data_IF_526258164887
#
_entry.id   IF_526258164887
#
_cell.length_a   1.000
_cell.length_b   1.000
_cell.length_c   1.000
_cell.angle_alpha   90.00
_cell.angle_beta   90.00
_cell.angle_gamma   90.00
#
_symmetry.space_group_name_H-M   'P 1'
#
loop_
_entity.id
_entity.type
_entity.pdbx_description
1 polymer ?
#
# COMPACT_ATOMS: atom_id res chain seq x y z
N UNK A 1 -10.52 47.33 -79.42
CA UNK A 1 -10.34 46.83 -77.95
C UNK A 1 -11.16 45.98 -76.87
N UNK A 2 -10.88 45.04 -77.11
CA UNK A 2 -12.54 43.83 -76.46
C UNK A 2 -11.99 43.65 -75.28
N UNK A 3 -12.71 43.97 -74.17
CA UNK A 3 -12.05 43.41 -72.76
C UNK A 3 -13.07 42.04 -72.46
N UNK A 4 -12.53 41.19 -72.38
CA UNK A 4 -13.23 39.69 -71.90
C UNK A 4 -13.17 39.76 -69.93
N UNK A 5 -14.47 39.75 -69.63
CA UNK A 5 -14.62 39.73 -68.48
C UNK A 5 -14.83 38.10 -68.19
N UNK A 6 -13.84 37.59 -67.41
CA UNK A 6 -13.45 36.34 -66.46
C UNK A 6 -14.72 36.14 -65.81
N UNK A 7 -15.41 35.11 -65.95
CA UNK A 7 -16.34 34.74 -64.96
C UNK A 7 -15.64 33.64 -63.85
N UNK A 8 -15.93 34.00 -62.76
CA UNK A 8 -15.39 32.86 -61.71
C UNK A 8 -16.00 32.07 -61.19
N UNK A 9 -16.16 30.93 -61.05
CA UNK A 9 -17.39 30.13 -60.64
C UNK A 9 -16.61 29.86 -59.37
N UNK A 10 -18.16 29.88 -58.17
CA UNK A 10 -18.13 29.61 -56.78
C UNK A 10 -18.13 28.38 -56.57
N UNK A 11 -17.40 27.80 -56.04
CA UNK A 11 -17.29 26.29 -55.82
C UNK A 11 -17.89 26.82 -54.20
N UNK A 12 -18.97 25.95 -53.99
CA UNK A 12 -19.51 25.22 -52.86
C UNK A 12 -18.87 24.57 -52.34
N UNK A 13 -18.02 24.81 -51.04
CA UNK A 13 -17.65 24.01 -50.41
C UNK A 13 -18.99 23.14 -49.17
N UNK A 14 -19.27 22.55 -49.80
CA UNK A 14 -20.24 21.20 -48.92
C UNK A 14 -19.60 20.60 -47.96
N UNK A 15 -20.30 20.05 -47.17
CA UNK A 15 -20.15 19.15 -46.26
C UNK A 15 -18.96 19.35 -45.14
N UNK A 16 -19.26 19.52 -44.18
CA UNK A 16 -19.01 19.13 -42.81
C UNK A 16 -19.15 17.78 -42.49
N UNK A 17 -18.23 16.71 -42.91
CA UNK A 17 -18.57 15.34 -42.58
C UNK A 17 -18.83 15.46 -41.11
N UNK A 18 -19.69 15.60 -40.25
CA UNK A 18 -19.96 14.82 -38.99
C UNK A 18 -19.01 13.37 -38.94
N UNK A 19 -17.52 13.60 -38.27
CA UNK A 19 -17.37 12.35 -37.62
C UNK A 19 -18.14 12.28 -36.37
N UNK A 20 -19.12 11.13 -36.82
CA UNK A 20 -19.85 10.22 -36.04
C UNK A 20 -18.62 9.44 -35.48
N UNK A 21 -18.41 9.65 -34.05
CA UNK A 21 -17.54 8.93 -33.43
C UNK A 21 -18.44 7.84 -33.22
N UNK A 22 -18.07 6.69 -33.51
CA UNK A 22 -18.39 5.15 -33.27
C UNK A 22 -18.67 4.95 -32.04
N UNK A 23 -19.55 5.10 -31.43
CA UNK A 23 -20.16 4.60 -30.76
C UNK A 23 -19.66 2.97 -30.37
N UNK A 24 -18.43 2.14 -30.04
CA UNK A 24 -18.20 1.01 -30.04
C UNK A 24 -19.39 0.81 -29.40
N UNK A 25 -20.38 -0.05 -30.11
CA UNK A 25 -21.71 -1.27 -29.88
C UNK A 25 -20.99 -1.95 -28.34
N UNK A 26 -21.13 -1.82 -26.96
CA UNK A 26 -20.74 -2.65 -26.33
C UNK A 26 -21.39 -3.42 -26.35
N UNK A 27 -20.83 -4.87 -26.95
CA UNK A 27 -21.18 -6.13 -26.94
C UNK A 27 -22.22 -6.74 -25.69
N UNK A 28 -22.76 -7.63 -25.74
CA UNK A 28 -22.75 -8.35 -24.58
C UNK A 28 -21.48 -9.26 -24.08
N UNK A 29 -21.58 -9.58 -23.16
CA UNK A 29 -20.75 -10.64 -22.90
C UNK A 29 -21.03 -11.92 -22.98
N UNK A 30 -20.51 -12.26 -23.72
CA UNK A 30 -20.60 -14.01 -24.02
C UNK A 30 -20.37 -14.77 -22.82
N UNK A 31 -19.07 -14.53 -23.02
CA UNK A 31 -17.96 -15.62 -21.80
C UNK A 31 -16.40 -14.95 -20.99
N UNK A 32 -16.82 -14.98 -19.65
CA UNK A 32 -15.68 -14.70 -19.03
C UNK A 32 -14.45 -15.14 -18.82
N UNK A 33 -12.93 -15.16 -19.22
CA UNK A 33 -12.67 -15.83 -19.07
C UNK A 33 -11.23 -15.60 -18.07
N UNK A 34 -10.82 -16.05 -16.91
CA UNK A 34 -9.29 -15.78 -15.88
C UNK A 34 -8.02 -16.44 -16.22
N UNK A 35 -7.13 -16.01 -16.42
CA UNK A 35 -6.01 -15.89 -16.73
C UNK A 35 -5.03 -15.30 -15.62
N UNK A 36 -3.80 -15.88 -15.67
CA UNK A 36 -2.64 -15.54 -14.86
C UNK A 36 -2.77 -16.51 -13.29
N UNK A 37 -4.05 -17.24 -12.95
CA UNK A 37 -4.29 -17.55 -11.96
C UNK A 37 -3.43 -18.98 -11.67
N UNK A 38 -2.81 -18.91 -10.31
CA UNK A 38 -2.34 -20.35 -10.19
C UNK A 38 -2.87 -20.90 -8.62
N UNK A 39 -3.26 -20.23 -7.30
CA UNK A 39 -3.87 -21.05 -6.33
C UNK A 39 -4.99 -20.63 -6.40
N UNK A 40 -5.57 -19.44 -6.68
CA UNK A 40 -6.91 -18.84 -6.42
C UNK A 40 -7.57 -19.66 -7.79
N UNK A 41 -8.82 -20.12 -7.69
CA UNK A 41 -9.55 -20.47 -8.17
C UNK A 41 -10.41 -19.86 -8.91
N UNK A 42 -10.66 -19.69 -10.62
CA UNK A 42 -11.22 -18.91 -11.67
C UNK A 42 -12.50 -18.53 -11.02
N UNK A 43 -13.13 -19.35 -10.45
CA UNK A 43 -14.35 -19.32 -9.67
C UNK A 43 -14.27 -18.02 -8.83
N UNK A 44 -13.40 -18.47 -7.81
CA UNK A 44 -12.84 -17.41 -6.63
C UNK A 44 -12.88 -15.95 -6.92
N UNK A 45 -12.21 -15.61 -8.16
CA UNK A 45 -11.73 -14.52 -9.29
C UNK A 45 -13.25 -14.06 -10.14
N UNK A 46 -14.39 -14.88 -10.35
CA UNK A 46 -15.61 -14.40 -10.90
C UNK A 46 -16.72 -14.04 -9.20
N UNK A 47 -16.37 -14.29 -8.47
CA UNK A 47 -16.69 -14.05 -7.29
C UNK A 47 -17.16 -12.64 -7.04
N UNK A 48 -16.18 -11.84 -7.51
CA UNK A 48 -15.74 -10.64 -6.99
C UNK A 48 -15.91 -9.45 -8.38
N UNK A 49 -16.51 -10.03 -9.54
CA UNK A 49 -17.16 -9.23 -10.46
C UNK A 49 -18.45 -8.66 -10.76
N UNK A 50 -18.61 -7.38 -11.00
CA UNK A 50 -19.42 -7.07 -10.53
C UNK A 50 -21.21 -7.19 -11.97
N UNK A 51 -19.92 -8.01 -13.02
CA UNK A 51 -20.49 -7.99 -13.78
C UNK A 51 -20.71 -9.42 -14.22
N UNK A 52 -21.62 -9.93 -15.06
CA UNK A 52 -22.25 -11.55 -15.12
C UNK A 52 -21.84 -11.53 -17.23
N UNK A 53 -21.90 -12.93 -17.57
CA UNK A 53 -22.42 -13.65 -18.85
C UNK A 53 -23.98 -13.18 -19.44
N UNK A 54 -24.43 -12.27 -20.39
CA UNK A 54 -25.50 -12.03 -20.82
C UNK A 54 -26.07 -10.47 -20.55
N UNK A 55 -24.75 -10.05 -19.81
CA UNK A 55 -24.58 -8.15 -19.78
C UNK A 55 -24.06 -7.67 -20.84
N UNK A 56 -25.01 -6.21 -20.87
CA UNK A 56 -23.67 -5.27 -21.93
C UNK A 56 -22.59 -5.44 -21.14
N UNK A 57 -22.00 -4.85 -21.75
CA UNK A 57 -20.26 -4.70 -21.17
C UNK A 57 -20.38 -3.34 -20.74
N UNK A 58 -19.68 -3.09 -19.56
CA UNK A 58 -20.08 -1.44 -18.62
C UNK A 58 -18.71 -1.18 -17.99
N UNK A 59 -18.31 -0.15 -18.52
CA UNK A 59 -16.80 -0.08 -17.54
C UNK A 59 -17.14 0.57 -16.59
N UNK A 60 -18.15 1.03 -15.62
CA UNK A 60 -18.38 1.84 -13.96
C UNK A 60 -18.19 0.03 -13.38
N UNK A 61 -18.77 -1.31 -13.89
CA UNK A 61 -18.95 -1.67 -13.41
C UNK A 61 -17.59 -2.90 -13.75
N UNK A 62 -16.74 -2.52 -14.37
CA UNK A 62 -15.38 -3.38 -14.65
C UNK A 62 -14.41 -2.51 -13.40
N UNK A 63 -14.74 -0.95 -13.39
CA UNK A 63 -13.48 -0.55 -12.40
C UNK A 63 -14.22 -0.95 -11.42
N UNK A 64 -15.45 -0.94 -10.71
CA UNK A 64 -16.29 -1.56 -9.77
C UNK A 64 -15.39 -3.07 -9.02
N UNK A 65 -15.34 -3.96 -9.88
CA UNK A 65 -14.89 -5.57 -10.39
C UNK A 65 -13.51 -4.93 -9.81
N UNK A 66 -12.20 -3.94 -10.86
CA UNK A 66 -10.61 -3.95 -10.57
C UNK A 66 -10.91 -3.88 -8.70
N UNK A 67 -11.46 -2.72 -8.22
CA UNK A 67 -11.79 -2.24 -7.22
C UNK A 67 -11.60 -3.21 -6.11
N UNK A 68 -12.81 -4.11 -6.02
CA UNK A 68 -13.12 -5.42 -5.48
C UNK A 68 -11.95 -6.38 -5.62
N UNK A 69 -11.50 -6.49 -6.91
CA UNK A 69 -10.61 -7.53 -6.51
C UNK A 69 -9.09 -6.96 -5.78
N UNK A 70 -8.76 -5.97 -6.31
CA UNK A 70 -7.90 -5.33 -5.48
C UNK A 70 -7.83 -5.46 -4.20
N UNK A 71 -8.90 -5.13 -3.65
CA UNK A 71 -8.97 -5.15 -1.60
C UNK A 71 -9.31 -6.32 -1.04
N UNK A 72 -9.13 -7.32 -1.99
CA UNK A 72 -9.08 -8.87 -1.45
C UNK A 72 -7.40 -8.77 -0.69
N UNK A 73 -6.80 -8.18 -0.96
CA UNK A 73 -5.23 -8.12 -1.17
C UNK A 73 -4.52 -9.29 -1.62
N UNK A 74 -5.47 -10.57 -2.13
CA UNK A 74 -4.87 -11.09 -3.39
C UNK A 74 -3.93 -11.07 -4.76
N UNK A 75 -4.42 -10.40 -4.97
CA UNK A 75 -3.39 -9.69 -6.30
C UNK A 75 -2.20 -9.19 -6.45
N UNK A 76 -1.66 -8.61 -6.95
CA UNK A 76 -0.30 -7.88 -7.03
C UNK A 76 -0.98 -7.09 -8.58
N UNK A 77 -1.85 -7.38 -9.18
CA UNK A 77 -2.48 -6.96 -10.41
C UNK A 77 -3.29 -7.35 -11.20
N UNK A 78 -4.39 -6.89 -11.67
CA UNK A 78 -5.37 -7.27 -12.29
C UNK A 78 -5.84 -6.58 -13.41
N UNK A 79 -5.87 -6.99 -14.81
CA UNK A 79 -6.20 -5.92 -15.79
C UNK A 79 -7.92 -6.91 -16.35
N UNK A 80 -8.65 -6.49 -16.95
CA UNK A 80 -10.23 -6.62 -17.18
C UNK A 80 -10.49 -6.15 -18.89
N UNK A 81 -10.62 -6.63 -19.69
CA UNK A 81 -10.37 -6.33 -21.15
C UNK A 81 -11.07 -7.13 -21.87
N UNK A 82 -11.96 -5.85 -22.41
CA UNK A 82 -13.15 -6.73 -23.40
C UNK A 82 -12.21 -7.33 -24.91
N UNK A 83 -12.00 -8.71 -25.21
CA UNK A 83 -11.41 -9.42 -26.51
C UNK A 83 -13.31 -9.52 -27.45
N UNK A 84 -13.68 -8.50 -27.83
CA UNK A 84 -14.98 -8.79 -29.03
C UNK A 84 -15.91 -9.31 -28.07
N UNK A 85 -17.13 -10.64 -27.52
CA UNK A 85 -17.53 -10.96 -26.92
C UNK A 85 -17.22 -11.58 -25.34
N UNK A 86 -15.77 -11.87 -25.56
CA UNK A 86 -15.14 -12.47 -24.15
C UNK A 86 -14.62 -11.20 -23.17
N UNK A 87 -14.77 -11.38 -22.21
CA UNK A 87 -13.81 -10.34 -21.22
C UNK A 87 -13.04 -11.52 -20.84
N UNK A 88 -11.87 -10.83 -20.89
CA UNK A 88 -10.24 -11.63 -20.45
C UNK A 88 -10.39 -10.92 -18.79
N UNK A 89 -10.27 -11.45 -17.55
CA UNK A 89 -9.90 -11.09 -16.73
C UNK A 89 -8.25 -11.70 -16.16
N UNK A 90 -7.29 -10.97 -16.75
CA UNK A 90 -5.76 -11.45 -16.17
C UNK A 90 -5.60 -11.04 -14.66
N UNK A 91 -4.90 -11.84 -13.97
CA UNK A 91 -4.51 -11.56 -12.80
C UNK A 91 -3.26 -11.87 -12.65
N UNK A 92 -2.49 -11.81 -11.40
CA UNK A 92 -1.16 -12.03 -10.85
C UNK A 92 -1.33 -11.84 -9.70
N UNK A 93 -1.09 -12.92 -9.37
CA UNK A 93 -1.33 -13.41 -7.47
C UNK A 93 -0.17 -13.07 -6.51
N UNK A 94 -0.15 -12.10 -5.61
CA UNK A 94 0.46 -11.54 -4.79
C UNK A 94 1.41 -12.72 -4.19
N UNK A 95 2.90 -12.84 -3.73
CA UNK A 95 3.33 -13.67 -3.21
C UNK A 95 3.00 -14.35 -1.80
N UNK A 96 3.69 -15.56 -1.51
CA UNK A 96 2.93 -16.17 -0.05
C UNK A 96 4.05 -16.08 0.86
N UNK A 97 4.03 -15.46 1.95
CA UNK A 97 5.82 -15.25 2.80
C UNK A 97 5.58 -16.83 2.90
N UNK A 98 7.41 -17.50 2.92
CA UNK A 98 8.06 -18.25 3.38
C UNK A 98 8.54 -18.08 5.04
N UNK A 99 8.96 -16.97 5.17
CA UNK A 99 9.47 -16.72 6.38
C UNK A 99 9.65 -15.42 6.72
N UNK A 100 9.64 -14.80 8.01
CA UNK A 100 9.64 -13.42 8.69
C UNK A 100 10.92 -13.62 9.16
N UNK A 101 12.06 -12.53 8.76
CA UNK A 101 13.14 -12.62 9.73
C UNK A 101 13.25 -11.33 10.50
N UNK A 102 14.07 -10.60 11.10
CA UNK A 102 14.55 -9.73 11.80
C UNK A 102 15.91 -9.21 11.79
N UNK A 103 16.51 -8.34 10.71
CA UNK A 103 18.20 -8.23 11.20
C UNK A 103 18.15 -7.01 11.95
N UNK A 104 19.39 -6.71 13.01
CA UNK A 104 19.77 -5.53 13.44
C UNK A 104 18.76 -5.26 14.68
N UNK A 105 17.88 -5.82 15.40
CA UNK A 105 17.12 -5.70 16.59
C UNK A 105 17.94 -6.47 17.98
N UNK A 106 18.86 -5.42 18.14
CA UNK A 106 20.26 -6.05 19.63
C UNK A 106 19.18 -5.43 21.06
N UNK A 107 18.80 -4.48 20.59
CA UNK A 107 17.77 -4.15 22.21
C UNK A 107 16.18 -4.83 22.16
N UNK A 108 15.51 -5.39 21.66
CA UNK A 108 14.22 -5.91 21.21
C UNK A 108 14.48 -6.93 20.54
N UNK A 109 14.11 -8.06 21.52
CA UNK A 109 14.25 -9.22 21.28
C UNK A 109 13.56 -10.00 19.99
N UNK A 110 13.67 -11.08 19.00
CA UNK A 110 12.64 -11.38 18.04
C UNK A 110 11.38 -11.75 18.23
N UNK A 111 10.94 -12.28 19.91
CA UNK A 111 9.97 -12.68 20.05
C UNK A 111 9.13 -11.71 20.22
N UNK A 112 9.34 -10.63 20.69
CA UNK A 112 8.06 -9.59 21.57
C UNK A 112 8.07 -8.83 19.78
N UNK A 113 9.45 -8.49 18.81
CA UNK A 113 9.19 -8.24 17.35
C UNK A 113 8.21 -9.13 16.85
N UNK A 114 8.06 -10.43 16.83
CA UNK A 114 7.01 -11.52 15.66
C UNK A 114 6.16 -11.20 16.52
N UNK A 115 5.53 -10.59 18.13
CA UNK A 115 3.97 -10.73 18.68
C UNK A 115 3.32 -9.29 17.91
N UNK A 116 4.20 -8.21 17.30
CA UNK A 116 3.89 -7.45 17.13
C UNK A 116 3.41 -6.95 15.77
N UNK A 117 3.84 -7.64 14.84
CA UNK A 117 4.13 -8.00 13.36
C UNK A 117 2.70 -8.84 12.77
N UNK A 118 1.83 -8.72 12.03
CA UNK A 118 0.52 -9.16 11.38
C UNK A 118 0.82 -10.06 10.39
N UNK A 119 2.13 -9.81 9.67
CA UNK A 119 2.15 -10.75 8.79
C UNK A 119 3.25 -11.92 8.99
N UNK A 120 2.57 -13.13 8.61
CA UNK A 120 3.30 -14.64 9.39
C UNK A 120 3.73 -15.60 8.08
N UNK A 121 4.83 -16.40 8.19
CA UNK A 121 4.76 -17.57 7.53
C UNK A 121 3.43 -17.68 6.72
N UNK A 122 3.17 -18.01 5.67
CA UNK A 122 1.71 -18.63 4.77
C UNK A 122 1.30 -17.54 4.50
N UNK A 123 1.24 -16.30 5.27
CA UNK A 123 0.16 -15.11 5.13
C UNK A 123 0.24 -14.79 3.34
N UNK A 124 -0.12 -13.92 2.75
CA UNK A 124 -0.30 -13.49 1.62
C UNK A 124 0.16 -12.03 1.65
N UNK A 125 1.88 -11.92 0.91
CA UNK A 125 2.28 -10.81 1.39
C UNK A 125 1.89 -9.65 0.32
N UNK A 126 1.50 -8.20 1.26
CA UNK A 126 1.80 -7.66 0.52
C UNK A 126 2.31 -6.25 0.71
N UNK A 127 3.22 -5.34 -0.39
CA UNK A 127 4.09 -3.79 0.22
C UNK A 127 2.93 -3.02 0.94
N UNK A 128 1.92 -2.93 1.40
CA UNK A 128 1.24 -2.16 2.18
C UNK A 128 1.40 -2.69 3.69
N UNK A 129 1.14 -3.89 3.59
CA UNK A 129 0.80 -4.91 5.15
C UNK A 129 2.59 -4.64 5.81
N UNK A 130 3.43 -4.88 4.52
CA UNK A 130 4.53 -4.77 5.43
C UNK A 130 5.20 -3.65 5.83
N UNK A 131 4.93 -2.66 5.21
CA UNK A 131 5.05 -1.48 5.06
C UNK A 131 4.20 -1.11 6.88
N UNK A 132 3.18 -1.33 7.30
CA UNK A 132 2.33 -0.93 8.12
C UNK A 132 3.04 -1.85 9.41
N UNK A 133 3.40 -3.04 8.91
CA UNK A 133 4.40 -4.20 10.04
C UNK A 133 5.41 -3.27 10.30
N UNK A 134 6.43 -2.55 9.77
CA UNK A 134 7.95 -1.97 9.57
C UNK A 134 7.31 -0.91 10.44
N UNK A 135 6.00 0.17 10.76
CA UNK A 135 5.46 1.17 11.24
C UNK A 135 5.28 0.56 12.74
N UNK A 136 4.87 -0.66 12.93
CA UNK A 136 4.89 -1.42 14.47
C UNK A 136 5.60 -1.33 15.03
N UNK A 137 6.53 -2.33 14.45
CA UNK A 137 7.91 -2.24 14.95
C UNK A 137 8.46 -0.87 14.97
N UNK A 138 8.61 0.51 14.73
CA UNK A 138 9.07 1.64 15.00
C UNK A 138 8.50 1.58 16.52
N UNK A 139 7.28 1.59 16.44
CA UNK A 139 6.50 2.36 17.38
C UNK A 139 6.75 1.19 18.51
N UNK A 140 7.61 0.25 18.85
CA UNK A 140 8.00 -0.45 19.82
C UNK A 140 9.06 -0.01 20.51
N UNK A 141 10.34 0.61 19.42
CA UNK A 141 11.41 1.28 19.79
C UNK A 141 11.16 2.69 20.00
N UNK A 142 10.47 3.64 19.26
CA UNK A 142 9.42 4.34 20.07
C UNK A 142 9.27 4.60 21.46
N UNK A 143 8.18 3.47 21.94
CA UNK A 143 8.01 3.55 23.38
C UNK A 143 9.11 3.54 24.37
N UNK A 144 10.47 2.59 23.86
CA UNK A 144 11.45 2.58 24.16
C UNK A 144 12.75 3.70 24.52
N UNK A 145 11.81 4.77 24.26
CA UNK A 145 12.66 5.80 23.98
C UNK A 145 13.75 6.18 22.69
N UNK A 146 13.77 5.24 21.75
CA UNK A 146 14.68 4.94 20.54
C UNK A 146 13.87 5.32 19.30
N UNK A 147 13.58 7.13 19.49
CA UNK A 147 13.05 7.77 18.37
C UNK A 147 13.83 7.70 16.97
N UNK A 148 15.00 7.63 16.97
CA UNK A 148 16.18 7.37 15.56
C UNK A 148 15.83 6.47 15.14
N UNK A 149 15.30 4.96 15.54
CA UNK A 149 15.14 3.81 14.87
C UNK A 149 14.57 4.21 13.47
N UNK A 150 14.71 3.38 12.90
CA UNK A 150 14.52 3.22 11.33
C UNK A 150 14.36 1.83 10.62
N UNK A 151 13.54 1.16 10.38
CA UNK A 151 12.86 -0.09 10.07
C UNK A 151 12.43 -0.43 8.63
N UNK A 152 13.30 -0.79 7.20
CA UNK A 152 12.93 -1.26 6.61
C UNK A 152 12.49 -2.58 5.75
N UNK A 153 11.19 -2.74 5.28
CA UNK A 153 11.23 -4.36 4.80
C UNK A 153 12.07 -4.61 3.79
N UNK A 154 12.54 -5.51 3.73
CA UNK A 154 13.35 -5.99 2.75
C UNK A 154 12.89 -7.71 1.82
N UNK A 155 12.48 -7.69 0.59
CA UNK A 155 11.95 -8.83 0.01
C UNK A 155 12.88 -9.43 -0.64
N UNK A 156 12.87 -11.29 -0.14
CA UNK A 156 13.70 -12.21 -1.30
C UNK A 156 12.93 -12.90 -1.79
N UNK A 157 12.95 -12.72 -3.17
CA UNK A 157 11.73 -13.52 -3.86
C UNK A 157 12.44 -15.24 -4.13
N UNK A 158 11.62 -15.95 -4.16
CA UNK A 158 11.98 -17.41 -4.16
C UNK A 158 10.87 -17.99 -5.20
N UNK A 159 11.35 -18.97 -5.40
CA UNK A 159 10.41 -19.76 -6.80
C UNK A 159 9.20 -19.92 -5.89
N UNK A 160 8.56 -20.68 -7.17
CA UNK A 160 7.16 -20.73 -6.57
C UNK A 160 5.58 -19.56 -6.22
N UNK A 161 6.19 -18.78 -6.33
CA UNK A 161 5.63 -17.34 -5.75
C UNK A 161 5.62 -16.87 -4.44
N UNK A 162 6.98 -17.27 -3.75
CA UNK A 162 7.16 -17.40 -2.23
C UNK A 162 8.27 -16.24 -2.39
N UNK A 163 8.30 -15.64 -1.23
CA UNK A 163 9.13 -14.95 -0.43
C UNK A 163 9.73 -15.03 0.60
N UNK A 164 10.63 -14.51 0.79
CA UNK A 164 11.04 -14.27 2.73
C UNK A 164 10.58 -12.58 2.92
N UNK A 165 10.74 -12.34 3.62
CA UNK A 165 9.94 -10.60 4.50
C UNK A 165 11.10 -10.91 5.49
N UNK A 166 12.20 -9.53 5.32
CA UNK A 166 13.56 -9.32 6.28
C UNK A 166 13.13 -7.79 6.60
N UNK A 167 13.51 -7.78 8.07
CA UNK A 167 13.14 -6.52 8.41
C UNK A 167 14.13 -5.80 8.92
N UNK A 168 14.73 -4.96 8.24
CA UNK A 168 16.47 -4.31 8.60
C UNK A 168 15.87 -3.49 9.23
N UNK A 169 16.43 -3.23 10.55
CA UNK A 169 16.36 -2.42 11.67
C UNK A 169 17.59 -1.97 11.86
N UNK A 170 17.51 -0.58 11.94
CA UNK A 170 18.76 0.59 12.42
C UNK A 170 17.59 0.92 14.07
N UNK A 171 18.51 0.52 14.93
CA UNK A 171 17.62 0.76 16.28
C UNK A 171 17.74 2.25 17.00
N UNK A 172 19.09 2.97 16.44
CA UNK A 172 19.56 4.41 16.82
C UNK A 172 19.92 4.26 18.44
N UNK A 173 19.90 5.11 18.55
CA UNK A 173 20.61 5.75 20.09
C UNK A 173 19.28 6.13 20.64
N UNK A 174 18.95 5.42 22.35
CA UNK A 174 17.60 5.85 23.53
C UNK A 174 18.15 7.33 23.56
N UNK A 175 16.93 8.40 23.30
CA UNK A 175 16.77 9.66 24.21
C UNK A 175 16.56 9.63 25.14
N UNK A 176 17.24 10.38 26.06
CA UNK A 176 17.54 10.39 27.29
C UNK A 176 17.23 11.71 27.53
N UNK A 177 15.96 12.52 28.93
CA UNK A 177 16.07 14.14 29.15
C UNK A 177 17.32 14.09 30.32
N UNK A 178 18.11 15.14 29.40
CA UNK A 178 19.27 15.53 30.27
C UNK A 178 18.67 16.69 31.30
N UNK A 179 17.66 17.25 31.46
CA UNK A 179 17.11 18.50 32.20
C UNK A 179 15.56 18.70 31.95
N UNK A 180 14.69 18.98 32.78
CA UNK A 180 13.68 19.43 33.08
C UNK A 180 13.63 20.93 33.58
N UNK A 181 13.14 21.93 32.86
CA UNK A 181 13.02 23.30 33.27
C UNK A 181 11.68 24.08 33.51
N UNK A 182 10.97 23.79 34.35
CA UNK A 182 9.87 25.06 34.36
C UNK A 182 9.78 26.55 33.96
N UNK A 183 9.58 27.44 33.18
CA UNK A 183 9.03 28.46 32.72
C UNK A 183 7.76 29.09 33.10
N UNK A 184 7.90 30.23 34.11
CA UNK A 184 6.81 30.90 34.43
C UNK A 184 5.95 30.70 35.34
N UNK A 185 5.93 29.08 36.10
CA UNK A 185 5.81 28.59 37.56
C UNK A 185 5.64 29.29 38.80
N UNK A 186 4.56 30.33 38.89
CA UNK A 186 4.40 31.26 40.42
C UNK A 186 3.65 30.40 41.41
N UNK A 187 3.06 29.78 41.24
CA UNK A 187 2.02 28.67 42.73
C UNK A 187 2.65 27.48 43.33
N UNK A 188 3.63 27.05 42.50
CA UNK A 188 4.57 25.98 42.33
C UNK A 188 6.26 25.56 42.33
N UNK A 189 7.08 25.25 43.03
CA UNK A 189 7.98 25.42 42.66
C UNK A 189 8.55 24.49 41.71
N UNK A 190 9.96 24.27 41.39
CA UNK A 190 10.68 23.30 39.73
C UNK A 190 10.41 21.74 40.73
N UNK A 191 10.94 21.94 41.72
CA UNK A 191 10.66 20.88 42.66
C UNK A 191 9.68 19.86 42.53
N UNK A 192 8.54 20.61 43.09
CA UNK A 192 7.10 20.35 43.16
C UNK A 192 6.43 19.76 41.92
N UNK A 193 7.01 20.48 41.01
CA UNK A 193 6.62 20.33 39.25
C UNK A 193 6.86 18.76 39.34
N UNK A 194 8.92 18.53 39.26
CA UNK A 194 9.68 18.00 38.86
C UNK A 194 8.48 16.30 39.77
N UNK A 195 8.15 16.41 40.53
CA UNK A 195 7.78 15.53 41.59
C UNK A 195 6.77 14.74 40.88
N UNK A 196 6.10 15.54 39.82
CA UNK A 196 4.83 15.31 39.48
C UNK A 196 4.81 15.06 38.31
N UNK A 197 6.27 14.87 37.22
CA UNK A 197 6.51 14.58 35.90
C UNK A 197 6.81 13.46 36.13
N UNK A 198 6.44 12.14 35.41
CA UNK A 198 7.03 11.18 35.17
C UNK A 198 8.63 10.57 34.65
N UNK A 199 8.82 11.72 33.77
CA UNK A 199 9.57 11.37 33.26
C UNK A 199 10.71 12.21 34.13
N UNK A 200 12.22 11.13 34.07
CA UNK A 200 12.64 11.83 35.34
C UNK A 200 14.09 12.29 34.56
N UNK A 201 15.45 13.42 34.86
CA UNK A 201 16.45 13.18 34.25
C UNK A 201 17.47 12.07 34.28
N UNK A 202 18.10 12.25 33.51
CA UNK A 202 19.41 10.93 33.45
C UNK A 202 20.33 11.38 34.42
N UNK A 203 20.77 10.88 34.69
CA UNK A 203 22.05 11.10 35.92
C UNK A 203 22.86 10.16 36.15
N UNK A 204 23.46 10.16 36.77
CA UNK A 204 24.70 8.67 37.19
C UNK A 204 24.61 7.54 37.54
N UNK A 205 23.39 7.43 38.31
CA UNK A 205 22.80 6.23 38.63
C UNK A 205 21.47 5.81 38.01
N UNK A 206 21.51 6.42 36.46
CA UNK A 206 20.24 5.92 35.95
C UNK A 206 20.45 4.28 35.27
N UNK A 207 21.57 3.61 34.82
CA UNK A 207 22.21 2.48 35.35
C UNK A 207 21.47 1.63 35.75
N UNK A 208 20.82 1.99 37.25
CA UNK A 208 20.37 1.04 38.22
C UNK A 208 19.08 1.37 38.15
N UNK A 209 18.23 1.96 37.60
CA UNK A 209 16.98 2.32 37.59
C UNK A 209 15.84 2.12 36.56
N UNK A 210 16.37 1.92 35.26
CA UNK A 210 15.54 1.94 33.74
C UNK A 210 14.73 2.98 33.72
N UNK A 211 14.74 4.04 34.80
CA UNK A 211 13.63 4.72 34.23
C UNK A 211 13.70 6.09 33.43
N UNK A 212 15.12 6.29 33.07
CA UNK A 212 15.16 8.27 32.51
C UNK A 212 14.65 7.71 30.47
N UNK A 213 13.96 7.10 30.32
CA UNK A 213 13.39 7.14 29.43
C UNK A 213 12.30 8.22 28.94
N UNK A 214 12.04 8.66 27.74
CA UNK A 214 11.23 9.83 27.79
C UNK A 214 9.91 9.33 27.57
N UNK A 215 8.96 9.71 27.73
CA UNK A 215 7.50 9.10 27.85
C UNK A 215 6.32 10.11 27.33
#
# INVERSE_FOLDING_TARGET
>A
SLAVAAVVPVVAVGDAAWVSGAAVAQGVIRDIQVTGNRRVEPETVRSYLQFNTGEAYNPGKVDASLKALFATGLFADVSIEPQGSVVVVAVRENPVINQVAFEGNSEVDTPTLTNEVQLKPRAVFTRARAQADAQRILDVYRRQGRFAASVEPKIIELEQDRVNLVFEITEGVATKVKGINFVGNRAFSDSQLRDIVSTTQSGWFDFLKGTSIYD
#
